data_IF_016690844760
#
_entry.id   IF_016690844760
#
_cell.length_a   1.000
_cell.length_b   1.000
_cell.length_c   1.000
_cell.angle_alpha   90.00
_cell.angle_beta   90.00
_cell.angle_gamma   90.00
#
_symmetry.space_group_name_H-M   'P 1'
#
loop_
_entity.id
_entity.type
_entity.pdbx_description
1 polymer ?
#
# COMPACT_ATOMS: atom_id res chain seq x y z
N UNK A 1 8.81 -1.80 -21.76
CA UNK A 1 8.51 -0.64 -22.41
C UNK A 1 9.88 0.24 -23.04
N UNK A 2 10.07 -0.04 -24.25
CA UNK A 2 11.18 0.81 -24.82
C UNK A 2 11.52 2.66 -24.27
N UNK A 3 12.32 2.86 -23.53
CA UNK A 3 12.90 4.50 -23.55
C UNK A 3 13.55 4.75 -24.87
N UNK A 4 12.40 5.48 -25.93
CA UNK A 4 13.43 6.42 -26.69
C UNK A 4 13.71 7.58 -26.51
N UNK A 5 15.27 7.26 -26.43
CA UNK A 5 16.12 8.51 -25.80
C UNK A 5 16.51 9.10 -27.48
N UNK A 6 15.81 10.23 -27.28
CA UNK A 6 16.29 11.96 -28.28
C UNK A 6 17.36 12.13 -28.12
N UNK A 7 18.74 11.92 -28.81
CA UNK A 7 20.07 12.28 -28.24
C UNK A 7 20.15 12.99 -29.45
N UNK A 8 19.82 14.63 -29.21
CA UNK A 8 19.82 15.95 -30.09
C UNK A 8 21.66 16.18 -30.04
N UNK A 9 22.38 15.31 -31.47
CA UNK A 9 23.60 15.74 -30.94
C UNK A 9 23.41 16.80 -31.64
N UNK A 10 24.19 18.17 -30.90
CA UNK A 10 24.52 19.49 -31.56
C UNK A 10 25.55 19.33 -32.21
N UNK A 11 25.60 18.88 -33.64
CA UNK A 11 26.31 19.38 -35.10
C UNK A 11 26.59 20.85 -34.47
N UNK A 12 27.73 21.43 -33.82
CA UNK A 12 28.12 22.63 -34.29
C UNK A 12 28.61 22.86 -35.60
N UNK A 13 27.84 23.59 -36.36
CA UNK A 13 27.81 23.84 -37.56
C UNK A 13 28.50 25.86 -37.53
N UNK A 14 29.89 25.59 -36.61
CA UNK A 14 30.62 27.06 -37.04
C UNK A 14 31.36 26.59 -38.04
N UNK A 15 29.79 27.29 -39.80
CA UNK A 15 30.84 27.60 -40.70
C UNK A 15 29.98 28.63 -41.65
N UNK A 16 29.72 30.06 -41.37
CA UNK A 16 29.18 30.84 -42.28
C UNK A 16 29.86 32.34 -41.49
N UNK A 17 31.10 32.51 -40.88
CA UNK A 17 31.57 33.59 -41.30
C UNK A 17 32.02 33.96 -42.35
N UNK A 18 32.07 33.89 -43.48
CA UNK A 18 32.74 34.02 -44.98
C UNK A 18 32.13 35.73 -44.81
N UNK A 19 33.03 36.63 -44.95
CA UNK A 19 33.18 37.92 -45.39
C UNK A 19 32.56 38.08 -46.46
N UNK A 20 31.76 38.64 -46.81
CA UNK A 20 31.56 39.31 -48.35
C UNK A 20 32.68 40.43 -48.02
N UNK A 21 33.62 40.41 -48.07
CA UNK A 21 34.33 42.06 -48.09
C UNK A 21 34.45 42.19 -49.73
N UNK A 22 33.44 43.24 -49.86
CA UNK A 22 33.26 43.74 -51.50
C UNK A 22 34.17 44.63 -51.46
N UNK A 23 35.68 44.35 -52.27
CA UNK A 23 36.31 45.61 -52.59
C UNK A 23 35.06 46.33 -53.30
N UNK A 24 35.38 47.78 -53.26
CA UNK A 24 34.95 48.50 -54.19
C UNK A 24 36.28 48.51 -55.46
N UNK A 25 35.88 47.77 -56.17
CA UNK A 25 35.98 47.57 -57.78
C UNK A 25 35.84 49.37 -58.09
N UNK A 26 36.24 50.03 -58.41
CA UNK A 26 35.52 51.02 -59.70
C UNK A 26 34.48 50.77 -60.46
N UNK A 27 33.03 50.69 -60.45
CA UNK A 27 31.93 50.59 -61.68
C UNK A 27 31.19 51.93 -61.62
N UNK A 28 31.61 52.58 -62.71
CA UNK A 28 30.81 53.61 -63.47
C UNK A 28 29.18 53.00 -63.23
N UNK A 29 28.51 53.33 -62.20
CA UNK A 29 27.30 52.67 -62.75
C UNK A 29 26.43 53.41 -63.72
N UNK A 30 25.82 53.22 -64.40
CA UNK A 30 24.84 53.67 -64.79
C UNK A 30 23.94 54.00 -64.54
N UNK A 31 22.95 55.65 -64.52
CA UNK A 31 22.12 55.81 -63.56
C UNK A 31 20.71 54.95 -64.17
N UNK A 32 20.67 54.08 -63.88
CA UNK A 32 18.89 53.44 -64.23
C UNK A 32 18.27 53.27 -62.69
N UNK A 33 17.15 53.84 -62.57
CA UNK A 33 16.07 53.62 -61.59
C UNK A 33 15.53 52.01 -61.12
N UNK A 34 16.47 51.55 -61.92
CA UNK A 34 15.78 49.98 -61.16
C UNK A 34 16.90 49.04 -59.85
N UNK A 35 18.08 49.93 -59.54
CA UNK A 35 18.81 49.64 -58.88
C UNK A 35 18.16 49.65 -57.36
N UNK A 36 17.06 50.64 -57.35
CA UNK A 36 17.04 51.12 -55.90
C UNK A 36 15.56 49.74 -55.23
N UNK A 37 15.19 49.55 -56.49
CA UNK A 37 14.38 48.90 -56.06
C UNK A 37 14.34 47.29 -55.75
N UNK A 38 15.59 46.80 -56.48
CA UNK A 38 16.41 45.21 -56.03
C UNK A 38 16.75 45.32 -54.43
N UNK A 39 17.41 46.52 -54.39
CA UNK A 39 17.85 46.58 -52.84
C UNK A 39 16.93 46.73 -51.81
N UNK A 40 15.63 47.52 -52.03
CA UNK A 40 14.45 47.50 -51.71
C UNK A 40 14.13 45.96 -51.21
N UNK A 41 14.07 44.81 -52.50
CA UNK A 41 13.31 43.71 -52.56
C UNK A 41 13.71 42.80 -51.53
N UNK A 42 15.61 43.14 -52.03
CA UNK A 42 16.06 42.24 -50.84
C UNK A 42 16.62 42.85 -49.29
N UNK A 43 16.26 44.10 -48.79
CA UNK A 43 16.12 44.82 -47.65
C UNK A 43 14.73 43.88 -47.03
N UNK A 44 13.99 44.29 -47.79
CA UNK A 44 12.18 43.38 -47.28
C UNK A 44 12.56 41.72 -46.88
N UNK A 45 13.16 40.83 -48.08
CA UNK A 45 13.36 39.95 -47.57
C UNK A 45 14.28 39.60 -46.17
N UNK A 46 15.11 40.29 -46.12
CA UNK A 46 16.03 40.16 -45.16
C UNK A 46 15.46 40.26 -43.67
N UNK A 47 14.12 41.64 -43.77
CA UNK A 47 13.36 42.06 -42.82
C UNK A 47 12.80 40.83 -42.38
N UNK A 48 11.94 39.88 -43.23
CA UNK A 48 11.18 38.91 -43.25
C UNK A 48 12.30 37.89 -42.39
N UNK A 49 13.22 37.42 -42.76
CA UNK A 49 14.45 36.84 -42.38
C UNK A 49 14.31 36.82 -40.67
N UNK A 50 14.74 38.27 -40.34
CA UNK A 50 15.21 38.25 -38.94
C UNK A 50 13.67 38.43 -38.18
N UNK A 51 12.88 38.70 -38.67
CA UNK A 51 10.82 38.43 -38.18
C UNK A 51 10.85 36.92 -37.77
N UNK A 52 11.59 35.96 -38.56
CA UNK A 52 11.17 34.50 -38.47
C UNK A 52 12.13 34.22 -37.19
N UNK A 53 13.31 34.40 -37.28
CA UNK A 53 14.22 34.00 -36.39
C UNK A 53 13.54 34.28 -34.75
N UNK A 54 13.87 35.81 -34.82
CA UNK A 54 12.56 36.06 -33.60
C UNK A 54 11.35 35.63 -32.77
N UNK A 55 10.23 35.13 -33.84
CA UNK A 55 9.49 34.05 -33.70
C UNK A 55 9.57 33.26 -33.27
N UNK A 56 10.51 32.32 -34.13
CA UNK A 56 11.60 30.77 -33.63
C UNK A 56 11.90 31.04 -32.45
N UNK A 57 12.63 32.15 -32.04
CA UNK A 57 13.60 32.05 -30.89
C UNK A 57 12.58 31.58 -29.65
N UNK A 58 11.65 33.09 -29.90
CA UNK A 58 10.27 33.09 -28.73
C UNK A 58 9.37 32.11 -28.73
N UNK A 59 9.14 31.00 -29.57
CA UNK A 59 8.60 29.45 -29.70
C UNK A 59 9.59 28.71 -29.26
N UNK A 60 11.12 28.61 -28.88
CA UNK A 60 11.97 27.98 -28.49
C UNK A 60 12.32 27.95 -26.97
N UNK A 61 12.17 29.44 -26.34
CA UNK A 61 11.63 29.47 -25.05
C UNK A 61 10.53 29.15 -24.45
N UNK A 62 9.15 29.25 -24.94
CA UNK A 62 7.91 28.48 -24.67
C UNK A 62 7.92 27.07 -24.58
N UNK A 63 8.59 26.46 -25.81
CA UNK A 63 8.87 24.89 -25.94
C UNK A 63 9.71 24.59 -24.61
N UNK A 64 10.76 25.26 -24.36
CA UNK A 64 11.57 25.06 -23.10
C UNK A 64 11.11 24.62 -21.83
N UNK A 65 10.43 25.91 -21.66
CA UNK A 65 9.76 26.03 -20.54
C UNK A 65 8.33 25.12 -20.30
N UNK A 66 7.89 25.07 -21.45
CA UNK A 66 6.54 23.57 -21.29
C UNK A 66 6.78 22.43 -20.53
N UNK A 67 8.44 21.99 -21.31
CA UNK A 67 8.71 20.68 -21.46
C UNK A 67 9.57 20.90 -19.72
N UNK A 68 10.36 22.00 -19.22
CA UNK A 68 10.55 22.10 -18.00
C UNK A 68 9.16 21.28 -17.27
N UNK A 69 7.62 22.15 -16.93
CA UNK A 69 6.96 22.05 -16.73
C UNK A 69 6.09 21.05 -16.57
N UNK A 70 6.58 20.09 -17.88
CA UNK A 70 5.83 18.55 -17.73
C UNK A 70 6.99 17.53 -17.06
N UNK A 71 8.03 18.07 -16.99
CA UNK A 71 9.13 16.96 -16.30
C UNK A 71 8.49 17.42 -14.52
N UNK A 72 8.37 18.17 -14.64
CA UNK A 72 7.98 18.36 -12.34
C UNK A 72 6.45 18.02 -13.04
N UNK A 73 5.45 17.90 -13.87
CA UNK A 73 4.34 17.23 -13.57
C UNK A 73 4.35 15.93 -13.75
N UNK A 74 5.30 15.11 -14.51
CA UNK A 74 5.57 13.48 -14.28
C UNK A 74 5.95 12.58 -12.53
N UNK A 75 7.08 14.08 -11.87
CA UNK A 75 7.21 13.41 -10.64
C UNK A 75 6.66 13.40 -9.54
N UNK A 76 5.89 14.92 -9.79
CA UNK A 76 4.28 14.38 -9.06
C UNK A 76 3.28 12.98 -9.45
N UNK A 77 3.11 12.96 -10.85
CA UNK A 77 2.56 11.69 -10.92
C UNK A 77 2.93 10.87 -10.27
N UNK A 78 4.06 10.37 -10.32
CA UNK A 78 4.67 8.94 -10.33
C UNK A 78 4.64 8.66 -8.70
N UNK A 79 4.71 10.26 -7.82
CA UNK A 79 4.50 9.98 -6.43
C UNK A 79 3.36 9.96 -5.93
N UNK A 80 2.25 10.35 -6.92
CA UNK A 80 0.86 10.45 -6.70
C UNK A 80 0.36 8.61 -6.77
N UNK A 81 1.29 8.31 -7.64
CA UNK A 81 0.95 6.76 -7.91
C UNK A 81 1.85 5.92 -7.06
N UNK A 82 2.85 5.81 -6.25
CA UNK A 82 3.51 5.37 -5.33
C UNK A 82 2.67 5.69 -4.32
N UNK A 83 1.65 6.70 -3.51
CA UNK A 83 0.88 6.54 -3.12
C UNK A 83 -0.42 5.86 -3.33
N UNK A 84 -0.73 5.75 -4.31
CA UNK A 84 -2.05 4.88 -4.67
C UNK A 84 -1.65 4.04 -4.07
N UNK A 85 -0.39 3.27 -4.89
CA UNK A 85 -0.15 1.42 -4.49
C UNK A 85 -0.41 1.24 -3.13
N UNK A 86 0.09 1.98 -2.11
CA UNK A 86 0.59 1.88 -1.02
C UNK A 86 -0.84 1.92 -0.04
N UNK A 87 -1.83 2.81 -0.42
CA UNK A 87 -3.22 3.05 0.03
C UNK A 87 -4.16 1.67 -0.45
N UNK A 88 -3.96 0.90 -2.12
CA UNK A 88 -4.02 0.02 -2.26
C UNK A 88 -3.87 -1.38 -1.69
N UNK A 89 -2.65 -1.47 -1.13
CA UNK A 89 -2.59 -2.33 -0.35
C UNK A 89 -2.61 -2.53 1.28
N UNK A 90 -2.70 -1.12 1.70
CA UNK A 90 -3.60 -0.92 3.16
C UNK A 90 -5.23 -0.98 3.13
N UNK A 91 -5.32 -0.98 2.33
CA UNK A 91 -7.19 -1.32 2.06
C UNK A 91 -7.33 -2.96 1.60
N UNK A 92 -6.48 -3.24 0.84
CA UNK A 92 -7.34 -4.82 0.38
C UNK A 92 -6.17 -5.92 1.69
N UNK A 93 -5.31 -5.36 2.38
CA UNK A 93 -4.97 -6.09 3.30
C UNK A 93 -6.38 -5.43 4.57
N UNK A 94 -7.01 -4.66 4.63
CA UNK A 94 -7.71 -4.51 5.55
C UNK A 94 -9.57 -5.10 4.89
N UNK A 95 -9.38 -5.26 3.46
CA UNK A 95 -10.21 -6.17 2.44
C UNK A 95 -10.01 -7.85 3.41
N UNK A 96 -9.25 -8.15 3.35
CA UNK A 96 -9.02 -10.05 3.74
C UNK A 96 -9.01 -9.65 5.24
N UNK A 97 -9.05 -8.52 5.90
CA UNK A 97 -9.75 -8.46 7.44
C UNK A 97 -11.32 -8.17 7.36
N UNK A 98 -11.52 -7.71 6.74
CA UNK A 98 -12.90 -7.44 6.28
C UNK A 98 -13.98 -8.18 5.68
N UNK A 99 -13.07 -9.61 4.45
CA UNK A 99 -14.08 -9.71 3.86
C UNK A 99 -14.01 -11.44 4.06
N UNK A 100 -14.31 -11.44 5.06
CA UNK A 100 -15.22 -13.21 5.86
C UNK A 100 -16.26 -12.70 6.62
N UNK A 101 -17.42 -12.22 5.46
CA UNK A 101 -18.82 -11.69 5.85
C UNK A 101 -19.61 -13.33 6.46
N UNK A 102 -19.24 -13.79 7.11
CA UNK A 102 -19.54 -14.84 7.96
C UNK A 102 -18.88 -14.61 9.56
N UNK A 103 -19.43 -14.21 10.27
CA UNK A 103 -19.89 -13.96 11.50
C UNK A 103 -18.62 -14.24 12.34
N UNK A 104 -17.66 -13.38 12.38
CA UNK A 104 -16.38 -13.51 13.34
C UNK A 104 -16.04 -11.44 13.66
N UNK A 105 -17.41 -11.59 14.54
CA UNK A 105 -16.47 -10.26 15.12
C UNK A 105 -15.51 -10.57 16.36
N UNK A 106 -14.71 -9.63 15.98
CA UNK A 106 -12.89 -10.12 16.65
C UNK A 106 -13.46 -10.17 18.39
N UNK A 107 -13.53 -11.85 18.94
CA UNK A 107 -13.60 -11.99 19.96
C UNK A 107 -12.31 -11.67 20.90
N UNK A 108 -11.94 -10.77 21.24
CA UNK A 108 -10.66 -10.55 21.90
C UNK A 108 -10.90 -11.51 23.38
N UNK A 109 -12.21 -11.95 24.07
CA UNK A 109 -12.41 -12.97 24.94
C UNK A 109 -11.71 -14.03 24.76
N UNK A 110 -11.88 -14.59 23.75
CA UNK A 110 -11.17 -15.72 23.16
C UNK A 110 -10.11 -15.64 23.06
N UNK A 111 -9.00 -14.59 22.69
CA UNK A 111 -7.40 -14.48 22.35
C UNK A 111 -7.06 -14.71 23.92
N UNK A 112 -7.87 -13.65 24.97
CA UNK A 112 -7.63 -13.65 26.32
C UNK A 112 -7.65 -15.46 27.01
N UNK A 113 -8.78 -15.75 26.60
CA UNK A 113 -8.91 -17.29 27.20
C UNK A 113 -7.98 -17.79 26.90
N UNK A 114 -7.70 -18.58 25.43
CA UNK A 114 -6.11 -18.73 24.63
C UNK A 114 -5.11 -18.61 25.78
N UNK A 115 -4.63 -17.21 25.61
CA UNK A 115 -3.51 -16.57 25.91
C UNK A 115 -3.32 -17.00 27.87
N UNK A 116 -4.32 -17.16 28.74
CA UNK A 116 -5.03 -17.50 30.29
C UNK A 116 -4.46 -18.86 29.83
N UNK A 117 -4.74 -19.66 28.96
CA UNK A 117 -4.78 -21.27 29.17
C UNK A 117 -3.51 -21.22 29.34
N UNK A 118 -2.79 -21.13 27.82
CA UNK A 118 -1.28 -21.80 27.70
C UNK A 118 -0.83 -21.11 28.82
N UNK A 119 -0.55 -19.45 29.19
CA UNK A 119 0.01 -19.15 30.76
C UNK A 119 -0.03 -20.32 31.94
N UNK A 120 -1.08 -20.70 32.15
CA UNK A 120 -1.64 -22.26 33.12
C UNK A 120 -0.77 -23.20 32.96
N UNK A 121 -0.65 -23.31 31.93
CA UNK A 121 0.35 -25.21 31.34
C UNK A 121 1.34 -25.00 31.99
N UNK A 122 1.59 -25.98 33.02
CA UNK A 122 2.69 -26.30 33.81
C UNK A 122 3.99 -26.94 32.93
N UNK A 123 3.29 -27.93 31.84
CA UNK A 123 4.27 -28.69 31.49
C UNK A 123 3.83 -28.36 29.77
N UNK A 124 4.68 -29.13 29.11
CA UNK A 124 4.60 -28.88 27.07
C UNK A 124 3.31 -29.77 26.85
N UNK A 125 2.41 -29.06 26.58
CA UNK A 125 1.35 -29.65 26.12
C UNK A 125 0.57 -28.92 24.68
N UNK A 126 -0.31 -29.40 23.99
CA UNK A 126 -1.09 -28.84 23.46
C UNK A 126 -2.55 -28.32 23.98
N UNK A 127 -2.45 -26.74 24.18
CA UNK A 127 -3.80 -26.26 24.85
C UNK A 127 -4.39 -25.47 23.93
N UNK A 128 -5.73 -25.28 24.39
CA UNK A 128 -7.09 -24.97 23.38
C UNK A 128 -7.60 -23.93 24.95
N UNK A 129 -8.10 -23.31 24.67
CA UNK A 129 -9.47 -22.49 25.00
C UNK A 129 -10.70 -22.93 24.61
N UNK A 130 -11.18 -23.37 25.21
CA UNK A 130 -12.94 -24.31 24.83
C UNK A 130 -14.13 -23.35 25.21
N UNK A 131 -14.93 -22.17 24.47
CA UNK A 131 -15.98 -21.74 25.34
C UNK A 131 -16.78 -22.80 25.70
N UNK A 132 -17.66 -22.18 26.78
CA UNK A 132 -18.71 -23.12 27.12
C UNK A 132 -19.93 -22.39 27.18
N UNK A 133 -20.63 -22.72 26.73
CA UNK A 133 -22.33 -22.82 26.89
C UNK A 133 -22.82 -22.34 28.50
N UNK A 134 -23.49 -21.79 29.14
CA UNK A 134 -24.09 -21.52 30.28
C UNK A 134 -25.24 -21.13 30.25
N UNK A 135 -26.06 -21.70 28.57
CA UNK A 135 -27.32 -21.54 28.58
C UNK A 135 -28.30 -22.85 28.53
N UNK A 136 -29.34 -23.31 29.31
CA UNK A 136 -29.57 -24.18 29.18
C UNK A 136 -29.27 -25.79 29.48
N UNK A 137 -29.26 -27.08 28.89
CA UNK A 137 -28.20 -27.89 29.36
C UNK A 137 -26.52 -27.41 28.87
N UNK A 138 -26.08 -26.60 30.05
CA UNK A 138 -24.85 -26.32 29.77
C UNK A 138 -24.00 -27.60 30.71
N UNK A 139 -22.68 -27.31 29.90
CA UNK A 139 -22.25 -29.08 30.18
C UNK A 139 -21.27 -28.32 31.01
N UNK A 140 -20.53 -29.40 31.94
CA UNK A 140 -19.04 -29.27 32.64
C UNK A 140 -18.17 -28.35 32.08
N UNK A 141 -16.78 -28.01 32.18
CA UNK A 141 -15.42 -28.01 31.69
C UNK A 141 -15.22 -29.58 31.26
N UNK A 142 -15.54 -30.27 31.76
CA UNK A 142 -14.68 -31.72 32.06
C UNK A 142 -15.50 -32.30 30.30
N UNK A 143 -17.40 -31.97 30.54
CA UNK A 143 -17.56 -32.38 29.15
C UNK A 143 -17.33 -31.56 27.85
N UNK A 144 -17.54 -30.01 28.36
CA UNK A 144 -16.86 -29.50 27.43
C UNK A 144 -15.86 -30.04 26.79
N UNK A 145 -14.44 -30.12 27.15
CA UNK A 145 -13.42 -30.70 26.47
C UNK A 145 -13.80 -32.25 26.00
N UNK A 146 -14.04 -32.76 26.48
CA UNK A 146 -13.93 -34.45 25.68
C UNK A 146 -15.29 -33.95 24.70
N UNK A 147 -16.28 -33.10 24.34
CA UNK A 147 -17.10 -33.13 23.47
C UNK A 147 -15.96 -32.34 22.29
N UNK A 148 -14.99 -31.30 22.51
CA UNK A 148 -14.53 -30.44 21.77
C UNK A 148 -13.41 -31.57 21.22
N UNK A 149 -13.52 -32.77 22.01
CA UNK A 149 -11.80 -33.96 21.83
C UNK A 149 -12.04 -34.47 20.52
N UNK A 150 -12.90 -34.80 19.60
CA UNK A 150 -12.55 -35.27 18.41
C UNK A 150 -12.25 -34.07 17.25
N UNK A 151 -12.47 -32.99 17.25
CA UNK A 151 -12.13 -31.87 16.42
C UNK A 151 -10.55 -31.64 16.81
N UNK A 152 -10.27 -30.96 18.13
CA UNK A 152 -9.01 -30.56 18.59
C UNK A 152 -7.87 -31.68 18.41
N UNK A 153 -8.01 -33.29 18.67
CA UNK A 153 -7.31 -34.17 18.74
C UNK A 153 -6.95 -34.28 17.02
N UNK A 154 -8.14 -33.82 15.62
CA UNK A 154 -7.80 -33.78 14.00
C UNK A 154 -6.11 -33.03 13.96
N UNK A 155 -6.51 -32.27 14.99
CA UNK A 155 -5.26 -30.98 14.69
C UNK A 155 -3.40 -31.67 14.81
N UNK A 156 -3.59 -32.73 16.26
CA UNK A 156 -2.36 -32.55 17.06
C UNK A 156 -2.41 -34.58 16.99
N UNK A 157 -3.43 -35.19 16.42
CA UNK A 157 -3.18 -36.61 16.47
C UNK A 157 -3.88 -37.40 17.78
N UNK A 158 -3.68 -39.07 17.71
CA UNK A 158 -4.27 -39.35 18.85
C UNK A 158 -4.07 -39.23 20.24
N UNK A 159 -4.87 -39.11 20.98
CA UNK A 159 -4.88 -39.17 22.53
C UNK A 159 -6.29 -38.44 23.27
N UNK A 160 -6.23 -38.51 24.48
CA UNK A 160 -7.38 -37.74 24.88
C UNK A 160 -7.24 -36.16 25.56
N UNK A 161 -8.25 -35.56 25.72
CA UNK A 161 -8.38 -34.28 25.95
C UNK A 161 -9.06 -34.37 27.06
N UNK A 162 -8.59 -33.46 28.17
CA UNK A 162 -8.37 -33.35 29.59
C UNK A 162 -8.64 -31.88 29.89
N UNK A 163 -10.00 -31.66 30.37
CA UNK A 163 -9.24 -29.78 31.42
C UNK A 163 -8.81 -29.98 32.75
N UNK A 164 -7.98 -29.07 32.51
CA UNK A 164 -6.81 -28.89 33.46
C UNK A 164 -7.17 -27.07 34.20
N UNK A 165 -8.17 -26.25 33.57
CA UNK A 165 -8.67 -25.14 34.19
C UNK A 165 -9.60 -24.50 34.00
N UNK A 166 -10.47 -23.56 34.44
CA UNK A 166 -11.29 -22.41 33.59
C UNK A 166 -11.32 -21.33 34.23
N UNK A 167 -11.84 -20.89 33.27
CA UNK A 167 -12.14 -19.24 33.51
C UNK A 167 -13.39 -18.63 33.19
N UNK A 168 -13.49 -17.15 33.86
CA UNK A 168 -14.80 -16.59 33.48
C UNK A 168 -13.91 -14.93 32.44
N UNK A 169 -14.18 -15.12 31.75
CA UNK A 169 -13.62 -13.90 31.15
C UNK A 169 -14.69 -12.94 30.29
N UNK A 170 -14.42 -12.06 30.97
CA UNK A 170 -15.99 -10.60 30.79
C UNK A 170 -15.51 -8.98 30.44
N UNK A 171 -16.06 -8.77 29.73
CA UNK A 171 -16.14 -6.92 29.77
C UNK A 171 -17.31 -6.52 30.51
N UNK A 172 -16.69 -5.55 31.49
CA UNK A 172 -17.49 -4.73 32.22
C UNK A 172 -16.73 -2.83 31.78
N UNK A 173 -17.60 -2.11 32.55
CA UNK A 173 -17.42 -1.11 32.42
C UNK A 173 -16.21 -0.53 32.71
N UNK A 174 -15.42 -1.04 33.38
CA UNK A 174 -13.87 -1.00 33.31
C UNK A 174 -13.00 -1.51 33.15
N UNK A 175 -13.62 -2.03 31.47
CA UNK A 175 -12.24 -3.27 31.07
C UNK A 175 -12.61 -4.65 31.50
N UNK A 176 -11.56 -5.36 31.22
CA UNK A 176 -11.46 -6.82 31.00
C UNK A 176 -11.68 -7.27 32.10
N UNK A 177 -12.17 -8.31 32.83
CA UNK A 177 -12.22 -8.77 33.99
C UNK A 177 -11.88 -9.97 33.92
N UNK A 178 -11.59 -10.75 34.52
CA UNK A 178 -10.77 -12.46 34.39
C UNK A 178 -11.49 -12.72 35.70
N UNK A 179 -12.19 -14.11 36.23
CA UNK A 179 -12.09 -14.81 37.15
C UNK A 179 -10.93 -16.15 37.07
N UNK A 180 -10.60 -16.60 37.57
CA UNK A 180 -10.24 -18.00 37.34
C UNK A 180 -10.37 -19.32 38.45
N UNK A 181 -11.04 -20.05 38.14
CA UNK A 181 -11.93 -21.10 39.23
C UNK A 181 -10.94 -22.22 39.33
N UNK A 182 -9.98 -22.47 38.95
CA UNK A 182 -9.03 -23.66 39.40
C UNK A 182 -9.44 -24.35 39.06
N UNK A 183 -8.67 -25.88 39.09
CA UNK A 183 -8.88 -27.27 38.40
C UNK A 183 -9.81 -27.47 39.22
N UNK A 184 -9.97 -28.15 40.51
CA UNK A 184 -10.92 -28.60 41.38
C UNK A 184 -12.24 -27.69 40.92
N UNK A 185 -12.01 -26.24 40.93
CA UNK A 185 -13.96 -25.77 41.20
C UNK A 185 -13.85 -25.64 39.91
N UNK A 186 -13.44 -25.36 38.79
CA UNK A 186 -13.29 -25.31 37.07
C UNK A 186 -14.04 -25.53 36.52
N UNK A 187 -12.86 -27.41 36.65
CA UNK A 187 -13.55 -28.39 35.36
C UNK A 187 -14.59 -29.28 35.98
N UNK A 188 -14.97 -29.47 36.79
CA UNK A 188 -16.14 -30.02 37.22
C UNK A 188 -17.09 -28.81 37.72
N UNK A 189 -17.01 -27.96 37.44
CA UNK A 189 -18.32 -26.84 38.06
C UNK A 189 -19.63 -27.25 37.28
N UNK A 190 -20.10 -26.92 38.06
CA UNK A 190 -22.00 -27.15 37.87
C UNK A 190 -22.27 -27.26 36.68
N UNK A 191 -22.87 -28.30 35.79
CA UNK A 191 -24.07 -28.04 35.01
C UNK A 191 -24.85 -26.92 35.23
N UNK A 192 -25.40 -26.51 33.95
CA UNK A 192 -26.68 -25.75 34.09
C UNK A 192 -26.76 -24.65 34.85
N UNK A 193 -25.27 -24.02 35.29
CA UNK A 193 -25.63 -23.16 35.98
C UNK A 193 -23.99 -22.00 35.36
N UNK A 194 -24.27 -20.82 35.42
CA UNK A 194 -23.47 -19.63 34.58
C UNK A 194 -22.10 -19.74 35.44
N UNK A 195 -21.06 -19.74 35.22
CA UNK A 195 -19.76 -20.46 36.34
C UNK A 195 -18.45 -19.64 34.98
N UNK A 196 -17.82 -20.54 34.70
CA UNK A 196 -16.53 -20.19 34.01
C UNK A 196 -17.28 -20.11 32.34
N UNK A 197 -16.62 -19.63 31.43
CA UNK A 197 -17.28 -19.21 29.80
C UNK A 197 -16.16 -20.22 29.12
N UNK A 198 -15.25 -20.48 29.39
CA UNK A 198 -14.00 -20.74 28.70
C UNK A 198 -13.42 -21.61 30.11
N UNK A 199 -13.27 -22.97 29.48
CA UNK A 199 -12.33 -24.38 29.95
C UNK A 199 -10.99 -24.30 28.65
N UNK A 200 -9.97 -24.14 29.85
CA UNK A 200 -8.84 -24.40 29.17
C UNK A 200 -8.93 -26.35 29.05
N UNK A 201 -8.38 -26.52 28.13
CA UNK A 201 -8.77 -27.94 27.68
C UNK A 201 -6.91 -28.33 27.12
N UNK A 202 -6.57 -29.32 27.43
CA UNK A 202 -5.25 -30.21 26.60
C UNK A 202 -5.42 -31.08 26.44
N UNK A 203 -4.72 -31.64 25.85
CA UNK A 203 -4.29 -33.42 25.26
C UNK A 203 -3.41 -34.08 26.55
N UNK A 204 -3.94 -34.88 26.81
CA UNK A 204 -3.35 -35.81 27.96
C UNK A 204 -2.20 -36.76 27.54
N UNK A 205 -1.58 -36.90 28.14
CA UNK A 205 0.05 -37.40 27.91
C UNK A 205 -0.24 -39.09 28.10
#
# INVERSE_FOLDING_TARGET
MARNDVKFTRKTEAKTRRFFQIRLVDVRWPTVPSFANIVLDYLEAADSCYKCDDEVAKLHERISNQTRVISEMEKIVETLRLRIEDLVDRVNGTENFIAHPGTAFYNYLDEIAQASCSALARTPHYVWAVPRDCHGDGKTCDQACASAGQSLLSEVGRGDIECFDAFQVRKTDLGLRTYHYLQDGGCSWRANHCGPNYCCCRKSN
#
